data_IF_936110153361
#
_entry.id   IF_936110153361
#
_cell.length_a   1.000
_cell.length_b   1.000
_cell.length_c   1.000
_cell.angle_alpha   90.00
_cell.angle_beta   90.00
_cell.angle_gamma   90.00
#
_symmetry.space_group_name_H-M   'P 1'
#
loop_
_entity.id
_entity.type
_entity.pdbx_description
1 polymer ?
#
# COMPACT_ATOMS: atom_id res chain seq x y z
N UNK A 1 -5.02 12.34 -10.11
CA UNK A 1 -5.68 10.91 -9.55
C UNK A 1 -4.88 10.12 -8.44
N UNK A 2 -5.74 9.82 -7.83
CA UNK A 2 -5.93 9.02 -6.45
C UNK A 2 -5.46 7.67 -6.28
N UNK A 3 -4.70 6.88 -6.21
CA UNK A 3 -4.51 5.74 -6.39
C UNK A 3 -4.33 5.16 -4.99
N UNK A 4 -4.95 3.86 -4.75
CA UNK A 4 -4.74 2.66 -3.79
C UNK A 4 -3.70 1.42 -4.69
N UNK A 5 -2.51 0.91 -4.01
CA UNK A 5 -2.00 -0.53 -3.92
C UNK A 5 -2.72 -1.32 -3.04
N UNK A 6 -3.19 -2.64 -3.35
CA UNK A 6 -3.44 -3.75 -3.00
C UNK A 6 -2.77 -5.01 -2.77
N UNK A 7 -2.65 -5.46 -1.61
CA UNK A 7 -2.02 -6.84 -2.08
C UNK A 7 -0.91 -7.70 -1.50
N UNK A 8 -0.35 -8.83 -1.32
CA UNK A 8 0.01 -9.32 -0.07
C UNK A 8 1.38 -8.89 -0.13
N UNK A 9 1.94 -8.86 1.56
CA UNK A 9 3.48 -8.52 1.50
C UNK A 9 4.66 -8.87 0.40
N UNK A 10 5.22 -8.66 0.05
CA UNK A 10 6.10 -9.16 -0.82
C UNK A 10 5.50 -9.61 -2.42
N UNK A 11 4.52 -9.01 -2.73
CA UNK A 11 3.79 -9.01 -4.14
C UNK A 11 4.37 -8.20 -5.28
N UNK A 12 5.27 -7.00 -4.79
CA UNK A 12 5.92 -5.71 -5.55
C UNK A 12 5.10 -4.62 -5.27
N UNK A 13 4.29 -4.73 -4.47
CA UNK A 13 3.27 -3.09 -4.49
C UNK A 13 4.90 -1.25 -4.78
N UNK A 14 5.61 -1.44 -3.59
CA UNK A 14 5.82 -0.52 -3.52
C UNK A 14 6.87 -0.41 -4.81
N UNK A 15 7.64 -1.31 -5.29
CA UNK A 15 8.45 -1.28 -6.66
C UNK A 15 7.64 -0.70 -7.82
N UNK A 16 6.27 -1.02 -7.96
CA UNK A 16 5.39 -0.29 -8.98
C UNK A 16 4.86 0.62 -8.90
N UNK A 17 4.59 0.86 -7.23
CA UNK A 17 3.92 2.36 -7.06
C UNK A 17 4.76 3.43 -7.16
N UNK A 18 6.53 3.02 -7.26
CA UNK A 18 7.22 4.17 -7.23
C UNK A 18 7.28 4.49 -8.53
N UNK A 19 7.63 3.23 -9.41
CA UNK A 19 7.19 3.39 -10.98
C UNK A 19 6.47 4.14 -11.48
N UNK A 20 5.05 4.27 -11.10
CA UNK A 20 4.18 4.54 -11.46
C UNK A 20 4.20 6.20 -11.16
N UNK A 21 4.40 6.29 -9.70
CA UNK A 21 4.66 7.25 -9.34
C UNK A 21 5.39 8.44 -10.12
N UNK A 22 6.49 7.73 -10.63
CA UNK A 22 6.90 8.49 -11.50
C UNK A 22 6.68 8.82 -12.88
N UNK A 23 5.86 7.90 -13.25
CA UNK A 23 5.69 7.72 -14.53
C UNK A 23 4.18 9.01 -14.92
N UNK A 24 3.25 9.46 -13.63
CA UNK A 24 1.93 10.09 -14.01
C UNK A 24 2.65 11.15 -13.12
N UNK A 25 3.74 11.63 -12.69
CA UNK A 25 4.16 12.89 -12.06
C UNK A 25 3.35 13.61 -10.81
N UNK A 26 2.85 11.93 -9.88
CA UNK A 26 2.11 12.23 -8.65
C UNK A 26 3.11 11.62 -7.70
N UNK A 27 3.15 11.92 -6.57
CA UNK A 27 3.42 11.78 -4.97
C UNK A 27 3.24 10.19 -4.81
N UNK A 28 4.49 9.08 -4.52
CA UNK A 28 3.61 7.97 -3.87
C UNK A 28 4.32 8.03 -2.35
N UNK A 29 3.01 8.03 -1.41
CA UNK A 29 3.01 7.65 0.03
C UNK A 29 2.68 6.67 0.46
N UNK A 30 3.99 5.66 1.14
CA UNK A 30 3.94 4.51 1.16
C UNK A 30 4.45 4.53 3.26
N UNK A 31 3.28 3.92 3.72
CA UNK A 31 2.86 3.75 5.21
C UNK A 31 4.80 3.39 6.28
N UNK A 32 4.68 2.13 5.20
CA UNK A 32 5.95 1.15 5.26
C UNK A 32 7.42 1.81 5.29
N UNK A 33 7.38 2.87 4.29
CA UNK A 33 8.81 3.35 4.41
C UNK A 33 8.83 4.91 5.04
N UNK A 34 7.76 5.42 5.47
CA UNK A 34 7.55 6.51 6.27
C UNK A 34 8.36 6.04 7.64
N UNK A 35 7.16 4.80 8.08
CA UNK A 35 8.18 4.06 9.09
C UNK A 35 9.55 3.78 9.46
N UNK A 36 9.94 3.03 8.50
CA UNK A 36 11.36 2.19 8.79
C UNK A 36 12.44 3.74 8.16
N UNK A 37 11.92 4.90 7.97
CA UNK A 37 12.25 6.15 7.93
C UNK A 37 12.84 7.02 9.14
N UNK A 38 11.25 7.04 9.51
CA UNK A 38 11.28 7.54 11.14
C UNK A 38 12.26 6.72 12.53
N UNK A 39 12.35 5.53 11.69
CA UNK A 39 13.33 4.39 12.46
C UNK A 39 14.69 4.77 12.47
N UNK A 40 15.22 4.94 11.23
CA UNK A 40 16.68 5.27 10.66
C UNK A 40 16.90 6.30 10.95
N UNK A 41 16.15 7.50 11.56
CA UNK A 41 16.36 8.71 12.22
C UNK A 41 16.35 8.91 13.58
N UNK A 42 15.87 7.62 14.67
CA UNK A 42 15.70 7.14 15.51
C UNK A 42 14.41 8.21 16.06
N UNK A 43 13.63 8.69 15.57
CA UNK A 43 11.97 9.06 15.54
C UNK A 43 11.27 8.35 16.95
N UNK A 44 10.54 8.60 17.79
CA UNK A 44 9.78 7.89 18.66
C UNK A 44 8.68 7.41 17.65
N UNK A 45 8.21 7.90 16.83
CA UNK A 45 7.50 7.60 15.77
C UNK A 45 7.99 6.02 14.93
N UNK A 46 9.19 5.86 14.38
CA UNK A 46 9.49 4.88 14.42
C UNK A 46 9.65 3.42 15.05
N UNK A 47 10.57 3.97 16.34
CA UNK A 47 10.75 2.89 17.58
C UNK A 47 9.00 2.11 17.87
N UNK A 48 8.01 3.27 17.87
CA UNK A 48 7.21 2.44 18.25
C UNK A 48 6.70 1.59 16.93
N UNK A 49 6.55 1.91 16.11
CA UNK A 49 6.00 1.31 14.63
C UNK A 49 6.77 -0.05 14.85
N UNK A 50 8.29 -0.01 15.08
CA UNK A 50 8.59 -1.18 14.69
C UNK A 50 8.86 -2.53 15.79
N UNK A 51 8.33 -2.07 17.09
CA UNK A 51 7.45 -3.20 17.86
C UNK A 51 6.22 -4.16 17.19
N UNK A 52 5.49 -3.52 16.37
CA UNK A 52 4.27 -4.17 15.45
C UNK A 52 5.16 -4.78 13.88
N UNK A 53 5.85 -4.05 13.28
CA UNK A 53 6.69 -4.71 12.21
C UNK A 53 7.94 -5.77 13.03
N UNK A 54 8.36 -5.65 13.74
CA UNK A 54 9.19 -7.04 13.74
C UNK A 54 8.49 -8.14 14.17
N UNK A 55 6.95 -7.92 14.84
CA UNK A 55 6.57 -9.15 14.64
C UNK A 55 5.00 -9.40 14.22
N UNK A 56 5.22 -8.92 12.39
CA UNK A 56 4.76 -8.59 11.48
C UNK A 56 3.53 -8.16 11.64
N UNK A 57 3.10 -7.33 12.66
CA UNK A 57 1.67 -7.00 12.94
C UNK A 57 1.33 -5.65 12.17
N UNK A 58 0.09 -4.98 12.42
CA UNK A 58 0.08 -3.85 12.00
C UNK A 58 -0.21 -2.96 12.85
N UNK A 59 0.79 -1.73 12.62
CA UNK A 59 0.99 -0.39 13.44
C UNK A 59 -0.55 0.18 13.55
N UNK A 60 -0.95 0.43 14.69
CA UNK A 60 -2.20 1.19 15.36
C UNK A 60 -2.56 1.94 14.21
N UNK A 61 -3.81 1.69 14.01
CA UNK A 61 -4.86 2.74 13.18
C UNK A 61 -4.66 4.21 13.47
N UNK A 62 -4.40 4.43 14.99
CA UNK A 62 -4.65 5.89 15.15
C UNK A 62 -2.94 6.68 14.76
N UNK A 63 -2.11 5.90 14.80
CA UNK A 63 -0.68 6.19 14.21
C UNK A 63 -0.62 6.26 12.95
N UNK A 64 -1.36 4.87 12.25
CA UNK A 64 -1.10 4.91 10.85
C UNK A 64 -1.72 5.93 9.84
N UNK A 65 -3.28 6.07 10.19
CA UNK A 65 -3.96 7.17 9.93
C UNK A 65 -3.72 8.22 9.80
N UNK A 66 -3.08 9.27 11.14
CA UNK A 66 -2.66 10.05 11.36
C UNK A 66 -1.40 11.06 10.57
N UNK A 67 -0.66 9.87 9.67
CA UNK A 67 0.74 9.85 9.11
C UNK A 67 0.27 9.88 7.90
N UNK A 68 -1.30 9.41 7.31
CA UNK A 68 -1.15 9.33 6.22
C UNK A 68 -2.46 10.55 5.79
N UNK A 69 -3.42 11.18 6.65
CA UNK A 69 -3.72 12.52 6.68
C UNK A 69 -2.95 13.66 6.75
N UNK A 70 -1.65 13.53 7.29
CA UNK A 70 -0.86 14.32 7.22
C UNK A 70 -0.14 14.44 5.63
N UNK A 71 0.17 13.65 5.52
CA UNK A 71 1.03 13.17 4.27
C UNK A 71 -0.62 13.72 3.23
N UNK A 72 -1.31 13.63 3.60
CA UNK A 72 -2.22 14.00 2.20
C UNK A 72 -2.87 15.91 2.60
N UNK A 73 -2.64 16.37 3.42
CA UNK A 73 -2.21 17.83 3.76
C UNK A 73 -0.98 18.52 2.95
N UNK A 74 0.00 17.68 2.83
CA UNK A 74 1.08 18.17 2.12
C UNK A 74 0.80 18.95 0.84
N UNK A 75 1.36 20.43 0.42
CA UNK A 75 0.77 20.45 -1.10
C UNK A 75 1.06 20.18 -2.62
N UNK A 76 1.97 18.86 -2.17
CA UNK A 76 2.41 18.57 -3.61
C UNK A 76 1.54 17.62 -3.86
N UNK A 77 0.50 16.69 -3.02
CA UNK A 77 -0.41 15.76 -3.18
C UNK A 77 -1.50 16.22 -3.29
N UNK A 78 -1.72 17.78 -3.56
CA UNK A 78 -2.83 18.50 -3.81
C UNK A 78 -3.60 17.70 -4.84
N UNK A 79 -3.10 17.58 -6.40
CA UNK A 79 -3.46 17.03 -7.68
C UNK A 79 -3.45 15.48 -7.85
N UNK A 80 -3.02 14.64 -6.80
CA UNK A 80 -3.41 13.24 -6.99
C UNK A 80 -1.87 12.58 -6.33
N UNK A 81 -2.43 11.65 -5.58
CA UNK A 81 -1.39 10.61 -5.27
C UNK A 81 -1.51 8.85 -5.30
N UNK A 82 -0.54 8.40 -4.71
CA UNK A 82 -0.42 7.28 -4.48
C UNK A 82 -0.29 6.78 -3.31
N UNK A 83 -1.21 5.78 -2.64
CA UNK A 83 -0.76 5.18 -1.39
C UNK A 83 -0.70 3.80 -1.35
N UNK A 84 0.50 3.06 -0.93
CA UNK A 84 0.91 2.38 -0.83
C UNK A 84 1.16 1.65 1.36
N UNK A 85 0.53 0.49 1.27
CA UNK A 85 0.74 -0.64 2.52
C UNK A 85 -0.76 0.73 3.49
N UNK A 86 -1.42 1.16 2.97
CA UNK A 86 -2.70 1.86 4.00
C UNK A 86 -4.13 2.12 2.37
N UNK A 87 -4.99 1.76 3.36
CA UNK A 87 -5.52 0.82 4.40
C UNK A 87 -5.45 -0.57 4.02
N UNK A 88 -5.53 -0.84 5.43
CA UNK A 88 -4.78 -2.33 5.58
C UNK A 88 -6.02 -3.35 6.43
N UNK A 89 -7.28 -2.06 7.12
CA UNK A 89 -8.60 -2.91 7.38
C UNK A 89 -9.45 -1.81 6.85
N UNK A 90 -10.50 -2.32 7.04
CA UNK A 90 -12.11 -2.02 6.86
C UNK A 90 -11.71 -0.41 7.47
N UNK A 91 -11.45 -0.21 9.15
CA UNK A 91 -11.51 0.82 10.16
C UNK A 91 -10.93 2.24 9.51
N UNK A 92 -9.73 1.96 8.55
CA UNK A 92 -8.88 2.25 8.09
C UNK A 92 -9.23 2.79 6.58
N UNK A 93 -9.60 1.97 5.86
CA UNK A 93 -10.52 2.17 4.89
C UNK A 93 -11.56 3.67 4.59
N UNK A 94 -12.46 3.27 5.90
CA UNK A 94 -13.65 3.98 6.36
C UNK A 94 -12.88 5.83 6.28
N UNK A 95 -11.80 5.74 7.20
CA UNK A 95 -11.33 6.73 7.82
C UNK A 95 -10.47 7.47 6.83
N UNK A 96 -10.12 6.80 5.39
CA UNK A 96 -9.71 7.52 4.27
C UNK A 96 -10.72 7.78 3.40
N UNK A 97 -11.60 7.38 3.96
CA UNK A 97 -12.69 7.91 2.71
C UNK A 97 -13.31 8.95 3.31
N UNK A 98 -13.41 8.96 4.41
CA UNK A 98 -13.80 10.33 5.40
C UNK A 98 -12.75 11.48 5.39
N UNK A 99 -11.74 11.14 5.19
CA UNK A 99 -10.63 12.28 5.21
C UNK A 99 -10.54 12.86 3.82
N UNK A 100 -11.10 11.97 2.70
CA UNK A 100 -11.20 12.29 1.50
C UNK A 100 -12.42 12.93 0.89
N UNK A 101 -13.17 12.89 1.66
CA UNK A 101 -14.73 13.37 1.04
C UNK A 101 -14.62 14.94 1.80
N UNK A 102 -13.96 15.24 3.14
CA UNK A 102 -14.30 16.18 3.96
C UNK A 102 -13.50 17.29 2.74
N UNK A 103 -12.10 16.69 1.90
CA UNK A 103 -11.35 17.44 0.62
C UNK A 103 -12.21 17.50 -0.51
N UNK A 104 -13.40 16.95 -0.54
CA UNK A 104 -14.18 17.08 -2.21
C UNK A 104 -13.58 16.33 -2.91
N UNK A 105 -13.25 14.95 -2.67
CA UNK A 105 -12.40 14.34 -3.31
C UNK A 105 -12.72 12.73 -3.03
N UNK A 106 -11.68 11.67 -4.31
CA UNK A 106 -12.29 10.45 -3.94
C UNK A 106 -10.99 9.34 -4.20
N UNK A 107 -11.06 8.04 -4.36
CA UNK A 107 -10.35 7.02 -4.78
C UNK A 107 -10.45 7.08 -6.07
N UNK A 108 -9.74 7.05 -7.64
CA UNK A 108 -10.04 7.11 -8.45
C UNK A 108 -10.16 5.19 -8.88
N UNK A 109 -9.06 4.78 -8.65
CA UNK A 109 -8.71 2.95 -8.62
C UNK A 109 -7.68 2.65 -7.43
N UNK A 110 -8.08 1.32 -7.67
CA UNK A 110 -7.58 0.36 -6.50
C UNK A 110 -6.83 -0.63 -7.22
N UNK A 111 -4.94 -0.35 -7.09
CA UNK A 111 -4.60 -1.76 -7.82
C UNK A 111 -4.24 -2.69 -7.04
N UNK A 112 -4.67 -3.78 -6.97
CA UNK A 112 -5.04 -5.04 -6.79
C UNK A 112 -3.91 -5.74 -7.33
N UNK A 113 -2.49 -6.07 -6.40
CA UNK A 113 -1.29 -6.91 -7.11
C UNK A 113 -1.55 -8.31 -6.91
N UNK A 114 -1.25 -9.12 -7.75
CA UNK A 114 -1.72 -10.62 -7.16
C UNK A 114 -0.17 -11.10 -7.89
N UNK A 115 -0.04 -12.14 -6.90
CA UNK A 115 1.11 -13.72 -7.13
C UNK A 115 0.89 -14.62 -6.38
N UNK A 116 1.67 -15.96 -6.72
CA UNK A 116 1.44 -17.32 -6.18
C UNK A 116 2.17 -17.20 -5.13
N UNK A 117 1.32 -17.44 -3.69
CA UNK A 117 2.05 -17.63 -2.74
C UNK A 117 3.39 -18.03 -2.23
N UNK A 118 4.37 -18.64 -2.95
CA UNK A 118 5.33 -19.76 -3.33
C UNK A 118 5.92 -18.45 -3.66
N UNK A 119 5.79 -17.51 -4.11
CA UNK A 119 6.22 -16.76 -5.64
C UNK A 119 7.02 -15.44 -4.34
N UNK A 120 5.73 -15.01 -3.37
CA UNK A 120 5.67 -13.85 -2.50
C UNK A 120 6.84 -14.20 -1.47
N UNK A 121 7.06 -15.40 -0.88
CA UNK A 121 7.53 -15.73 0.36
C UNK A 121 9.15 -15.92 -0.39
N UNK A 122 9.50 -16.30 -1.65
CA UNK A 122 10.76 -16.30 -2.13
C UNK A 122 11.16 -14.75 -2.38
N UNK A 123 10.20 -14.23 -2.95
CA UNK A 123 10.69 -12.49 -3.03
C UNK A 123 11.25 -12.12 -1.37
N UNK A 124 10.46 -11.88 -0.43
CA UNK A 124 10.75 -11.30 0.75
C UNK A 124 11.94 -12.16 1.34
N UNK A 125 12.09 -13.57 1.48
CA UNK A 125 13.11 -14.00 1.97
C UNK A 125 14.76 -13.62 0.89
N UNK A 126 14.71 -13.27 -0.32
CA UNK A 126 15.71 -12.53 -1.18
C UNK A 126 15.73 -10.91 -0.86
N UNK A 127 14.92 -10.14 -0.63
CA UNK A 127 14.98 -9.10 -0.07
C UNK A 127 15.81 -9.03 0.71
N UNK A 128 15.22 -9.78 2.21
CA UNK A 128 16.47 -9.62 3.22
C UNK A 128 16.61 -8.57 4.38
N UNK A 129 15.01 -8.05 4.91
CA UNK A 129 14.52 -7.02 5.33
C UNK A 129 15.24 -8.05 6.85
N UNK A 130 15.63 -7.32 7.89
CA UNK A 130 15.05 -8.04 9.13
C UNK A 130 13.59 -8.35 9.81
N UNK A 131 12.98 -7.81 9.22
CA UNK A 131 11.52 -8.43 9.28
C UNK A 131 11.21 -9.97 8.48
N UNK A 132 12.41 -10.41 7.41
CA UNK A 132 11.70 -11.05 6.49
C UNK A 132 12.18 -12.62 6.79
N UNK A 133 11.71 -12.94 7.89
CA UNK A 133 11.98 -14.03 8.90
C UNK A 133 10.89 -15.32 8.45
N UNK A 134 10.85 -16.67 8.29
CA UNK A 134 9.95 -17.48 7.93
C UNK A 134 8.54 -16.96 8.45
N UNK A 135 9.36 -17.49 10.06
CA UNK A 135 8.14 -16.98 10.80
C UNK A 135 7.09 -15.86 10.87
N UNK A 136 8.30 -14.68 10.75
CA UNK A 136 7.45 -13.26 10.35
C UNK A 136 6.84 -12.98 9.28
N UNK A 137 7.31 -13.76 7.88
CA UNK A 137 5.70 -13.51 6.71
C UNK A 137 5.63 -14.50 6.65
N UNK A 138 5.05 -15.63 7.28
CA UNK A 138 4.05 -16.54 7.69
C UNK A 138 2.81 -15.71 8.44
N UNK A 139 3.25 -15.02 9.48
CA UNK A 139 2.58 -14.42 10.34
C UNK A 139 1.99 -12.97 9.31
N UNK A 140 2.55 -12.48 8.55
CA UNK A 140 1.92 -11.23 7.56
C UNK A 140 1.41 -11.39 6.57
N UNK A 141 1.19 -12.67 6.22
CA UNK A 141 0.27 -13.18 5.20
C UNK A 141 -0.96 -13.57 5.72
N UNK A 142 -0.74 -14.40 6.82
CA UNK A 142 -2.46 -14.35 7.70
C UNK A 142 -3.19 -13.20 7.99
N UNK A 143 -2.13 -12.31 8.77
CA UNK A 143 -2.42 -10.86 8.87
C UNK A 143 -3.30 -10.47 7.71
N UNK A 144 -2.46 -10.28 6.67
CA UNK A 144 -2.97 -10.01 4.88
C UNK A 144 -4.26 -10.39 4.78
N UNK A 145 -4.67 -11.79 5.06
CA UNK A 145 -6.11 -12.33 4.33
C UNK A 145 -6.97 -12.17 5.64
N UNK A 146 -6.93 -11.99 6.87
CA UNK A 146 -7.71 -11.68 7.95
C UNK A 146 -8.16 -10.02 7.90
N UNK A 147 -7.41 -9.28 7.79
CA UNK A 147 -7.51 -7.77 7.95
C UNK A 147 -7.61 -7.06 6.78
N UNK A 148 -6.76 -7.20 5.71
CA UNK A 148 -6.50 -6.59 4.71
C UNK A 148 -7.18 -7.04 3.25
N UNK A 149 -7.25 -8.41 3.06
CA UNK A 149 -8.46 -8.59 1.58
C UNK A 149 -9.36 -8.73 1.79
N UNK A 150 -10.24 -8.49 3.16
CA UNK A 150 -11.69 -7.82 3.37
C UNK A 150 -11.55 -6.25 2.86
N UNK A 151 -10.68 -5.89 2.54
CA UNK A 151 -10.85 -3.85 2.01
C UNK A 151 -11.07 -3.84 0.83
N UNK A 152 -10.53 -5.23 0.01
CA UNK A 152 -11.19 -5.68 -1.54
C UNK A 152 -12.19 -5.42 -1.54
N UNK A 153 -13.29 -6.12 -1.03
CA UNK A 153 -15.09 -5.70 -1.18
C UNK A 153 -15.00 -4.63 -1.23
N UNK A 154 -15.13 -3.81 0.22
CA UNK A 154 -15.25 -2.22 0.42
C UNK A 154 -15.12 -1.35 -0.73
N UNK A 155 -13.82 -1.97 -1.93
CA UNK A 155 -13.66 -1.29 -2.86
C UNK A 155 -14.45 -1.80 -4.39
N UNK A 156 -14.69 -3.37 -4.15
CA UNK A 156 -15.08 -3.91 -5.46
C UNK A 156 -16.63 -3.48 -5.37
N UNK A 157 -17.12 -2.90 -4.55
CA UNK A 157 -18.90 -2.81 -4.49
C UNK A 157 -19.16 -1.77 -4.90
N UNK A 158 -17.93 -0.58 -5.17
CA UNK A 158 -17.43 0.44 -5.51
C UNK A 158 -17.18 0.49 -7.05
N UNK A 159 -16.77 -0.83 -7.69
CA UNK A 159 -15.99 -0.77 -8.80
C UNK A 159 -14.91 -0.31 -8.99
N UNK A 160 -13.92 -0.14 -8.28
CA UNK A 160 -12.64 0.83 -7.98
C UNK A 160 -11.75 -0.23 -7.66
N UNK A 161 -11.85 -1.64 -8.23
CA UNK A 161 -10.31 -2.24 -8.02
C UNK A 161 -10.34 -2.69 -9.43
N UNK A 162 -9.00 -2.88 -9.70
CA UNK A 162 -8.71 -3.41 -11.00
C UNK A 162 -7.21 -4.24 -10.62
N UNK A 163 -7.52 -5.54 -10.92
CA UNK A 163 -6.58 -7.06 -10.23
C UNK A 163 -5.55 -6.76 -11.66
N UNK A 164 -4.21 -6.96 -11.46
CA UNK A 164 -2.71 -7.14 -11.78
C UNK A 164 -2.13 -7.97 -11.55
N UNK A 165 -1.92 -9.14 -12.38
CA UNK A 165 -0.90 -10.16 -12.32
C UNK A 165 0.59 -9.77 -11.98
N UNK A 166 1.31 -9.71 -10.95
CA UNK A 166 2.28 -8.89 -10.50
C UNK A 166 3.34 -10.06 -10.92
N UNK A 167 3.26 -11.23 -11.40
CA UNK A 167 4.63 -11.93 -12.06
C UNK A 167 5.36 -11.50 -13.19
N UNK A 168 6.72 -11.99 -13.62
CA UNK A 168 7.47 -11.66 -14.67
C UNK A 168 8.41 -9.97 -14.24
N UNK A 169 9.06 -9.68 -15.60
CA UNK A 169 9.94 -8.68 -15.19
C UNK A 169 9.61 -7.50 -14.76
N UNK A 170 9.86 -6.64 -13.70
CA UNK A 170 9.62 -5.20 -13.44
C UNK A 170 8.62 -4.50 -14.05
N UNK A 171 9.43 -4.53 -15.58
CA UNK A 171 8.92 -3.90 -16.79
C UNK A 171 7.63 -4.01 -17.16
N UNK A 172 7.38 -5.42 -17.15
CA UNK A 172 5.97 -6.05 -17.71
C UNK A 172 5.12 -5.99 -17.14
N UNK A 173 5.31 -5.90 -15.46
CA UNK A 173 4.25 -5.72 -14.41
C UNK A 173 4.19 -4.43 -14.42
N UNK A 174 4.91 -3.53 -14.73
CA UNK A 174 4.69 -2.14 -14.60
C UNK A 174 3.96 -1.79 -15.72
N UNK A 175 3.85 -2.04 -17.45
CA UNK A 175 2.99 -1.96 -18.22
C UNK A 175 1.45 -2.48 -17.77
N UNK A 176 1.11 -3.39 -17.51
CA UNK A 176 0.27 -4.04 -17.28
C UNK A 176 -0.22 -2.55 -15.77
N UNK A 177 0.23 -2.82 -14.69
CA UNK A 177 -0.36 -1.98 -13.75
C UNK A 177 -0.93 -0.28 -14.38
N UNK A 178 -0.21 0.14 -15.25
CA UNK A 178 -0.35 2.12 -15.98
C UNK A 178 -1.27 1.62 -16.53
N UNK A 179 -1.42 -0.06 -17.68
CA UNK A 179 -2.79 0.20 -18.32
C UNK A 179 -3.96 0.43 -17.38
N UNK A 180 -4.05 -0.70 -16.48
CA UNK A 180 -4.98 -0.75 -15.52
C UNK A 180 -5.06 0.48 -14.61
N UNK A 181 -4.36 1.25 -14.47
CA UNK A 181 -4.35 2.47 -14.06
C UNK A 181 -5.27 3.80 -15.30
N UNK A 182 -4.48 3.49 -16.57
CA UNK A 182 -5.10 4.26 -17.49
C UNK A 182 -6.95 4.44 -17.60
N UNK A 183 -7.33 2.60 -17.50
CA UNK A 183 -8.45 2.43 -17.84
C UNK A 183 -9.76 2.96 -17.03
N UNK A 184 -8.87 3.47 -15.81
CA UNK A 184 -9.63 3.90 -14.33
C UNK A 184 -10.06 5.35 -14.18
N UNK A 185 -9.21 6.06 -15.29
CA UNK A 185 -8.78 7.60 -15.27
C UNK A 185 -9.98 8.18 -16.87
N UNK A 186 -10.42 6.88 -17.49
CA UNK A 186 -11.25 7.31 -18.66
C UNK A 186 -12.63 6.59 -18.83
N UNK A 187 -13.12 6.15 -17.43
CA UNK A 187 -14.34 5.67 -16.92
C UNK A 187 -14.81 6.72 -16.03
#
# INVERSE_FOLDING_TARGET
>A
MNLIFIGAPGVGKGTQAEKLATRLGIPHISTGAIFRAALQQGKELGLKAKEYMDQGALVPDELTTAIVVEALNEPQNGEGFILDGYPRNLSQAEDLQRALESRGKDIDCVLYLTAPQEEIVQRMLARGRNDDTEEVINHRLNVYHQETEPVLKFYQDRQLVREVYGVGEIDEVHDRVFDAAKVAAES
#
